data_IF_327540577264
#
_entry.id   IF_327540577264
#
_cell.length_a   1.000
_cell.length_b   1.000
_cell.length_c   1.000
_cell.angle_alpha   90.00
_cell.angle_beta   90.00
_cell.angle_gamma   90.00
#
_symmetry.space_group_name_H-M   'P 1'
#
loop_
_entity.id
_entity.type
_entity.pdbx_description
1 polymer ?
#
# COMPACT_ATOMS: atom_id res chain seq x y z
N UNK A 1 -0.78 9.53 -27.92
CA UNK A 1 0.61 10.11 -27.26
C UNK A 1 1.38 8.58 -26.53
N UNK A 2 1.96 7.52 -26.85
CA UNK A 2 2.05 6.11 -26.60
C UNK A 2 2.83 6.05 -25.51
N UNK A 3 2.61 5.60 -24.31
CA UNK A 3 3.53 5.51 -22.74
C UNK A 3 4.81 4.57 -23.38
N UNK A 4 6.38 5.40 -22.74
CA UNK A 4 6.93 4.05 -23.38
C UNK A 4 6.93 2.57 -22.31
N UNK A 5 7.58 1.64 -23.10
CA UNK A 5 7.60 0.58 -22.42
C UNK A 5 8.23 0.39 -21.56
N UNK A 6 8.28 0.18 -20.27
CA UNK A 6 9.60 -0.15 -18.74
C UNK A 6 10.81 -1.07 -19.59
N UNK A 7 11.57 -0.83 -19.66
CA UNK A 7 12.96 -1.53 -19.88
C UNK A 7 13.18 -2.65 -19.23
N UNK A 8 13.04 -4.05 -19.55
CA UNK A 8 13.77 -4.79 -19.01
C UNK A 8 15.18 -4.92 -19.39
N UNK A 9 15.72 -4.66 -18.26
CA UNK A 9 17.03 -4.42 -17.81
C UNK A 9 17.40 -6.44 -17.61
N UNK A 10 17.91 -6.84 -18.54
CA UNK A 10 18.90 -8.22 -18.38
C UNK A 10 20.28 -7.64 -17.11
N UNK A 11 20.69 -8.13 -16.22
CA UNK A 11 21.94 -8.40 -15.71
C UNK A 11 21.90 -9.24 -14.73
N UNK A 12 22.57 -10.21 -14.39
CA UNK A 12 22.72 -11.02 -13.37
C UNK A 12 24.07 -10.03 -12.61
N UNK A 13 23.61 -10.39 -11.55
CA UNK A 13 24.28 -10.01 -10.44
C UNK A 13 23.17 -10.55 -9.10
N UNK A 14 23.73 -12.16 -9.01
CA UNK A 14 23.24 -12.37 -7.23
C UNK A 14 23.29 -11.59 -6.16
N UNK A 15 22.64 -10.45 -6.17
CA UNK A 15 21.97 -9.66 -4.37
C UNK A 15 22.11 -10.65 -3.78
N UNK A 16 22.69 -11.23 -2.61
CA UNK A 16 22.11 -11.97 -1.76
C UNK A 16 20.99 -10.88 -0.80
N UNK A 17 19.57 -9.91 -1.24
CA UNK A 17 18.90 -9.63 -0.78
C UNK A 17 17.84 -10.77 -0.41
N UNK A 18 17.74 -9.70 0.75
CA UNK A 18 16.25 -10.84 1.92
C UNK A 18 15.12 -9.95 0.51
N UNK A 19 14.49 -11.07 0.08
CA UNK A 19 12.88 -10.97 -0.17
C UNK A 19 12.59 -10.78 0.44
N UNK A 20 11.28 -9.70 0.33
CA UNK A 20 9.81 -9.69 0.77
C UNK A 20 9.10 -10.50 0.20
N UNK A 21 7.83 -11.59 0.65
CA UNK A 21 7.20 -12.31 0.12
C UNK A 21 5.72 -12.00 0.65
N UNK A 22 4.86 -10.93 0.11
CA UNK A 22 3.69 -10.55 0.14
C UNK A 22 2.48 -11.46 0.18
N UNK A 23 1.65 -11.78 0.84
CA UNK A 23 0.92 -12.92 1.12
C UNK A 23 -0.64 -11.90 1.55
N UNK A 24 -1.32 -12.49 0.90
CA UNK A 24 -2.79 -11.94 0.99
C UNK A 24 -3.92 -12.76 1.08
N UNK A 25 -4.48 -13.43 1.93
CA UNK A 25 -4.83 -14.36 2.43
C UNK A 25 -6.89 -14.25 1.56
N UNK A 26 -7.47 -15.09 1.78
CA UNK A 26 -8.43 -15.20 1.44
C UNK A 26 -9.54 -14.42 1.92
N UNK A 27 -10.65 -13.76 1.49
CA UNK A 27 -11.79 -12.88 2.04
C UNK A 27 -12.36 -13.66 3.19
N UNK A 28 -12.53 -14.80 2.43
CA UNK A 28 -13.29 -15.75 3.85
C UNK A 28 -12.57 -16.64 5.30
N UNK A 29 -11.22 -16.36 4.68
CA UNK A 29 -10.74 -16.65 6.55
C UNK A 29 -11.55 -15.74 7.37
N UNK A 30 -11.73 -16.36 8.65
CA UNK A 30 -11.84 -15.48 9.80
C UNK A 30 -10.89 -14.84 10.45
N UNK A 31 -11.34 -13.32 10.80
CA UNK A 31 -9.85 -12.75 11.25
C UNK A 31 -8.94 -13.49 12.11
N UNK A 32 -9.90 -14.10 13.16
CA UNK A 32 -9.17 -15.13 14.31
C UNK A 32 -7.63 -16.62 14.19
N UNK A 33 -8.41 -16.39 12.44
CA UNK A 33 -7.90 -18.24 11.94
C UNK A 33 -6.45 -17.60 10.94
N UNK A 34 -5.97 -16.16 10.84
CA UNK A 34 -5.38 -15.96 9.68
C UNK A 34 -3.94 -16.26 10.78
N UNK A 35 -3.92 -15.94 11.94
CA UNK A 35 -2.91 -16.07 12.70
C UNK A 35 -1.98 -17.29 12.91
N UNK A 36 -3.23 -18.09 12.88
CA UNK A 36 -2.98 -19.86 12.74
C UNK A 36 -2.15 -20.52 11.86
N UNK A 37 -2.52 -19.67 10.54
CA UNK A 37 -2.03 -20.66 9.20
C UNK A 37 -0.25 -20.62 9.10
N UNK A 38 -0.13 -19.22 10.20
CA UNK A 38 1.63 -18.51 10.38
C UNK A 38 2.58 -19.99 11.01
N UNK A 39 1.67 -21.07 11.67
CA UNK A 39 2.45 -22.04 12.13
C UNK A 39 3.13 -23.70 11.07
N UNK A 40 2.77 -23.28 9.65
CA UNK A 40 2.97 -24.10 8.44
C UNK A 40 4.04 -23.33 7.70
N UNK A 41 4.24 -22.51 8.25
CA UNK A 41 5.49 -21.36 7.23
C UNK A 41 7.13 -22.00 7.34
N UNK A 42 7.48 -23.70 7.79
CA UNK A 42 8.19 -23.88 7.40
C UNK A 42 10.60 -23.16 7.36
N UNK A 43 10.17 -22.11 8.05
CA UNK A 43 11.54 -21.77 8.33
C UNK A 43 11.87 -20.29 8.14
N UNK A 44 10.17 -20.00 7.26
CA UNK A 44 10.59 -18.45 6.88
C UNK A 44 9.37 -17.71 8.21
N UNK A 45 10.21 -16.03 8.52
CA UNK A 45 9.65 -15.20 9.27
C UNK A 45 8.58 -14.98 8.74
N UNK A 46 7.20 -15.45 8.81
CA UNK A 46 6.40 -14.79 8.35
C UNK A 46 5.38 -13.75 9.64
N UNK A 47 5.37 -12.72 9.08
CA UNK A 47 4.56 -11.38 9.89
C UNK A 47 3.67 -11.10 9.43
N UNK A 48 2.32 -11.32 10.26
CA UNK A 48 0.45 -11.07 9.89
C UNK A 48 0.31 -9.97 10.44
N UNK A 49 -0.24 -9.18 9.25
CA UNK A 49 -0.98 -7.20 9.41
C UNK A 49 -1.96 -7.73 9.46
N UNK A 50 -2.73 -6.96 10.18
CA UNK A 50 -4.02 -6.61 10.51
C UNK A 50 -4.49 -5.24 10.94
N UNK A 51 -4.32 -4.07 10.23
CA UNK A 51 -4.49 -2.71 10.65
C UNK A 51 -3.35 -2.49 11.56
N UNK A 52 -2.24 -3.08 11.11
CA UNK A 52 -0.51 -3.01 11.75
C UNK A 52 0.67 -2.70 10.95
N UNK A 53 1.62 -2.02 11.63
CA UNK A 53 2.67 -1.87 11.11
C UNK A 53 3.63 -2.61 10.62
N UNK A 54 4.65 -2.73 9.81
CA UNK A 54 6.05 -3.58 10.57
C UNK A 54 7.37 -2.81 9.76
N UNK A 55 8.76 -2.75 10.09
CA UNK A 55 9.48 -2.13 9.59
C UNK A 55 10.53 -3.18 8.83
N UNK A 56 10.55 -3.14 7.67
CA UNK A 56 11.69 -3.53 6.78
C UNK A 56 12.60 -3.10 6.29
N UNK A 57 14.03 -3.42 6.56
CA UNK A 57 15.29 -2.39 6.00
C UNK A 57 14.74 -0.73 6.39
N UNK A 58 13.83 -0.41 7.17
CA UNK A 58 14.28 0.82 7.38
C UNK A 58 12.93 1.66 6.18
N UNK A 59 12.08 0.37 5.47
CA UNK A 59 10.91 0.80 5.55
C UNK A 59 9.52 0.80 6.24
N UNK A 60 8.77 1.85 6.45
CA UNK A 60 7.63 1.27 7.03
C UNK A 60 6.70 0.96 6.15
N UNK A 61 5.75 0.00 6.44
CA UNK A 61 4.98 -1.45 5.62
C UNK A 61 3.40 -0.65 6.82
N UNK A 62 2.26 -0.77 6.15
CA UNK A 62 0.92 -0.62 6.84
C UNK A 62 0.12 -1.70 6.03
N UNK A 63 -0.10 -2.60 6.77
CA UNK A 63 -1.14 -3.77 6.71
C UNK A 63 -2.56 -3.61 6.61
N UNK A 64 -3.53 -3.54 5.95
CA UNK A 64 -4.95 -3.28 6.56
C UNK A 64 -5.88 -4.53 5.77
N UNK A 65 -6.77 -5.02 5.91
CA UNK A 65 -7.54 -6.20 5.24
C UNK A 65 -8.81 -5.61 4.60
N UNK A 66 -9.35 -5.00 5.14
CA UNK A 66 -10.89 -4.00 5.29
C UNK A 66 -11.01 -4.13 3.49
N UNK A 67 -12.23 -4.23 3.26
CA UNK A 67 -12.39 -4.64 1.87
C UNK A 67 -13.80 -3.66 1.85
N UNK A 68 -14.43 -2.84 0.55
CA UNK A 68 -15.72 -2.89 0.47
C UNK A 68 -16.08 -4.62 0.32
N UNK A 69 -17.94 -4.50 0.60
CA UNK A 69 -18.45 -5.65 0.58
C UNK A 69 -18.20 -6.27 -1.36
N UNK A 70 -18.13 -7.21 -1.29
CA UNK A 70 -17.90 -7.52 -2.36
C UNK A 70 -18.68 -9.05 -2.84
N UNK A 71 -19.60 -9.19 -3.28
CA UNK A 71 -20.56 -10.17 -3.73
C UNK A 71 -21.25 -10.91 -2.57
N UNK A 72 -21.00 -12.66 -1.76
CA UNK A 72 -21.09 -12.77 -0.60
C UNK A 72 -20.34 -11.95 0.63
N UNK A 73 -21.15 -12.70 2.05
CA UNK A 73 -20.60 -11.99 2.93
C UNK A 73 -18.78 -12.67 3.45
N UNK A 74 -17.93 -12.28 2.17
CA UNK A 74 -16.60 -12.43 2.95
C UNK A 74 -16.38 -11.12 4.15
N UNK A 75 -15.11 -11.92 4.86
CA UNK A 75 -14.63 -11.65 6.59
C UNK A 75 -14.24 -10.27 5.82
N UNK A 76 -13.78 -9.34 6.26
CA UNK A 76 -13.80 -7.88 6.33
C UNK A 76 -14.05 -6.91 5.84
N UNK A 77 -15.57 -7.63 5.22
CA UNK A 77 -15.87 -6.95 4.78
C UNK A 77 -17.08 -5.43 5.18
N UNK A 78 -16.67 -4.53 4.41
CA UNK A 78 -17.78 -3.06 4.78
C UNK A 78 -18.24 -2.39 3.89
N UNK A 79 -19.21 -1.95 4.60
CA UNK A 79 -20.00 -1.42 2.97
C UNK A 79 -19.40 -0.04 2.95
N UNK A 80 -19.22 0.53 1.77
CA UNK A 80 -18.61 1.51 0.83
C UNK A 80 -18.87 2.83 1.39
N UNK A 81 -18.45 4.08 1.72
CA UNK A 81 -18.00 5.07 2.24
C UNK A 81 -18.58 5.04 3.65
N UNK A 82 -18.69 6.13 4.26
CA UNK A 82 -17.80 5.93 6.15
C UNK A 82 -17.08 4.99 6.58
N UNK A 83 -17.91 4.34 6.80
CA UNK A 83 -17.62 2.89 7.55
C UNK A 83 -15.96 2.89 6.65
N UNK A 84 -15.76 2.76 5.35
CA UNK A 84 -14.59 2.48 4.95
C UNK A 84 -13.24 3.91 4.82
N UNK A 85 -13.89 4.72 4.44
CA UNK A 85 -12.86 6.18 5.01
C UNK A 85 -12.36 5.81 6.22
N UNK A 86 -13.26 5.51 7.58
CA UNK A 86 -13.01 5.58 8.86
C UNK A 86 -11.77 4.68 8.75
N UNK A 87 -11.78 3.27 8.31
CA UNK A 87 -10.69 2.72 8.54
C UNK A 87 -9.30 3.30 7.67
N UNK A 88 -9.79 3.53 6.12
CA UNK A 88 -9.09 4.80 5.78
C UNK A 88 -7.73 5.82 6.49
N UNK A 89 -8.76 6.41 7.20
CA UNK A 89 -8.22 7.64 8.18
C UNK A 89 -7.47 7.14 9.29
N UNK A 90 -7.37 5.94 9.82
CA UNK A 90 -6.38 5.32 11.20
C UNK A 90 -5.85 5.12 10.35
N UNK A 91 -5.02 4.96 8.82
CA UNK A 91 -3.95 4.98 8.56
C UNK A 91 -2.55 5.74 8.91
N UNK A 92 -1.62 5.58 9.28
CA UNK A 92 -1.08 6.33 10.01
C UNK A 92 -0.01 7.04 8.33
N UNK A 93 0.56 8.66 9.07
CA UNK A 93 1.30 9.16 7.69
C UNK A 93 2.59 8.44 7.49
N UNK A 94 3.46 8.29 6.51
CA UNK A 94 4.73 8.28 6.32
C UNK A 94 4.96 6.82 6.41
N UNK A 95 4.22 5.83 5.71
CA UNK A 95 3.92 4.72 5.17
C UNK A 95 4.49 4.44 3.76
N UNK A 96 5.93 3.50 3.25
CA UNK A 96 6.29 3.74 1.99
C UNK A 96 5.67 2.67 1.19
N UNK A 97 5.52 1.65 2.16
CA UNK A 97 4.75 0.28 1.62
C UNK A 97 3.19 0.35 2.01
N UNK A 98 2.01 0.67 1.35
CA UNK A 98 0.53 0.02 1.68
C UNK A 98 0.45 -1.27 1.48
N UNK A 99 -0.31 -2.15 2.00
CA UNK A 99 -0.62 -3.38 1.64
C UNK A 99 -2.39 -3.24 2.02
N UNK A 100 -2.90 -3.83 0.75
CA UNK A 100 -4.38 -3.54 0.88
C UNK A 100 -5.12 -4.92 1.01
N UNK A 101 -6.20 -5.41 0.81
CA UNK A 101 -6.61 -6.78 0.39
C UNK A 101 -7.63 -6.49 -1.19
N UNK A 102 -8.28 -5.26 -0.77
CA UNK A 102 -8.87 -4.42 -2.18
C UNK A 102 -7.93 -3.51 -3.03
N UNK A 103 -8.31 -3.33 -4.07
CA UNK A 103 -7.53 -2.53 -4.69
C UNK A 103 -8.33 -0.80 -4.78
N UNK A 104 -7.36 -0.03 -4.72
CA UNK A 104 -7.76 1.59 -5.07
C UNK A 104 -8.92 1.69 -6.18
N UNK A 105 -10.10 2.29 -6.25
CA UNK A 105 -10.84 2.64 -7.18
C UNK A 105 -9.92 3.10 -8.22
N UNK A 106 -10.21 2.17 -9.66
CA UNK A 106 -9.51 2.61 -11.20
C UNK A 106 -7.40 1.94 -11.45
N UNK A 107 -7.64 1.40 -10.27
CA UNK A 107 -6.32 0.63 -9.94
C UNK A 107 -6.27 -1.17 -9.76
N UNK A 108 -6.38 -1.72 -11.20
CA UNK A 108 -6.26 -3.03 -10.79
C UNK A 108 -7.30 -3.51 -10.90
N UNK A 109 -8.24 -3.16 -10.94
CA UNK A 109 -10.03 -3.40 -10.37
C UNK A 109 -11.23 -3.59 -10.85
N UNK A 110 -10.69 -4.07 -12.73
CA UNK A 110 -11.90 -4.16 -13.76
C UNK A 110 -11.98 -5.35 -13.79
N UNK A 111 -13.27 -5.80 -13.49
CA UNK A 111 -14.08 -7.09 -13.49
C UNK A 111 -14.39 -7.54 -14.91
N UNK A 112 -14.41 -9.04 -15.30
CA UNK A 112 -14.55 -9.25 -16.39
C UNK A 112 -15.89 -8.92 -16.83
N UNK A 113 -16.97 -8.63 -16.07
CA UNK A 113 -18.40 -8.04 -16.24
C UNK A 113 -18.50 -6.46 -16.55
N UNK A 114 -17.33 -5.81 -16.95
CA UNK A 114 -17.04 -4.73 -17.06
C UNK A 114 -17.16 -3.55 -16.19
N UNK A 115 -17.13 -3.67 -14.82
CA UNK A 115 -17.63 -3.24 -13.64
C UNK A 115 -16.26 -2.86 -12.67
N UNK A 116 -16.07 -2.03 -12.04
CA UNK A 116 -14.66 -1.98 -11.12
C UNK A 116 -15.56 -2.27 -9.83
N UNK A 117 -14.29 -2.76 -9.12
CA UNK A 117 -14.68 -3.19 -7.59
C UNK A 117 -14.06 -2.41 -6.54
N UNK A 118 -13.07 -1.67 -6.76
CA UNK A 118 -11.70 -1.03 -6.45
C UNK A 118 -12.73 0.13 -5.46
N UNK A 119 -11.94 0.73 -3.89
CA UNK A 119 -12.46 1.48 -3.00
C UNK A 119 -12.03 2.64 -3.68
N UNK A 120 -13.00 4.27 -3.76
CA UNK A 120 -12.68 4.89 -3.98
C UNK A 120 -12.39 5.75 -2.72
N UNK A 121 -12.83 5.47 -2.02
CA UNK A 121 -12.16 6.03 -0.31
C UNK A 121 -11.09 5.81 -0.03
N UNK A 122 -10.23 4.25 -0.16
CA UNK A 122 -9.04 4.01 -0.51
C UNK A 122 -8.20 5.01 -1.41
N UNK A 123 -8.57 5.04 -2.65
CA UNK A 123 -8.02 5.90 -3.87
C UNK A 123 -7.68 7.31 -3.07
N UNK A 124 -8.85 8.04 -2.39
CA UNK A 124 -8.75 9.23 -2.17
C UNK A 124 -7.85 9.11 -0.47
N UNK A 125 -7.53 8.91 0.17
CA UNK A 125 -6.59 8.50 1.00
C UNK A 125 -5.26 8.11 0.83
N UNK A 126 -4.46 7.59 -0.27
CA UNK A 126 -3.92 7.22 -0.88
C UNK A 126 -2.88 8.52 -1.57
N UNK A 127 -4.15 9.34 -2.51
CA UNK A 127 -3.95 10.30 -3.67
C UNK A 127 -3.61 11.55 -2.35
N UNK A 128 -4.22 11.94 -1.67
CA UNK A 128 -4.42 12.81 -0.76
C UNK A 128 -3.56 13.18 0.50
N UNK A 129 -3.36 12.30 1.00
CA UNK A 129 -2.25 12.04 2.29
C UNK A 129 -1.35 11.02 2.61
N UNK A 130 -1.87 9.42 2.22
CA UNK A 130 -0.87 8.74 2.61
C UNK A 130 0.34 8.33 1.62
N UNK A 131 0.22 8.47 0.18
CA UNK A 131 1.19 8.61 -0.94
C UNK A 131 1.90 7.73 -0.60
N UNK A 132 2.09 6.70 -0.45
CA UNK A 132 3.15 5.67 -0.09
C UNK A 132 3.64 5.73 -1.57
N UNK A 133 4.97 4.88 -1.94
CA UNK A 133 5.70 4.44 -2.67
C UNK A 133 5.39 3.54 -3.34
N UNK A 134 4.17 2.37 -2.68
CA UNK A 134 3.94 1.34 -3.11
C UNK A 134 2.74 0.89 -2.85
N UNK A 135 1.43 1.09 -3.74
CA UNK A 135 0.04 0.23 -2.96
C UNK A 135 -0.12 -1.14 -3.47
N UNK A 136 -0.07 -1.97 -2.80
CA UNK A 136 0.23 -3.47 -3.28
C UNK A 136 -1.08 -4.03 -2.18
N UNK A 137 -1.74 -5.30 -3.64
CA UNK A 137 -3.19 -5.67 -3.52
C UNK A 137 -3.76 -6.92 -4.26
N UNK A 138 -4.56 -7.58 -3.94
CA UNK A 138 -4.90 -8.09 -4.87
C UNK A 138 -6.27 -8.36 -5.23
N UNK A 139 -7.61 -9.37 -4.71
CA UNK A 139 -8.62 -9.03 -4.88
C UNK A 139 -9.37 -9.53 -6.40
N UNK A 140 -8.94 -8.92 -7.78
CA UNK A 140 -9.38 -9.07 -8.62
C UNK A 140 -8.53 -9.92 -9.33
N UNK A 141 -8.60 -11.21 -9.86
CA UNK A 141 -7.88 -11.74 -10.17
C UNK A 141 -7.78 -11.10 -11.58
N UNK A 142 -8.98 -10.59 -12.11
CA UNK A 142 -9.02 -10.58 -13.43
C UNK A 142 -7.82 -9.24 -14.21
N UNK A 143 -7.96 -8.07 -13.47
CA UNK A 143 -6.75 -6.97 -13.80
C UNK A 143 -5.97 -7.08 -12.95
N UNK A 144 -4.98 -8.38 -12.78
CA UNK A 144 -3.68 -8.29 -12.28
C UNK A 144 -2.47 -7.88 -13.14
N UNK A 145 -1.17 -7.01 -12.26
CA UNK A 145 -0.38 -6.28 -13.18
C UNK A 145 0.20 -4.72 -12.01
N UNK A 146 0.39 -3.64 -12.68
CA UNK A 146 0.91 -2.87 -12.06
C UNK A 146 0.27 -1.29 -12.94
N UNK A 147 0.04 -0.29 -12.50
CA UNK A 147 -0.10 1.07 -12.53
C UNK A 147 0.28 2.23 -11.95
N UNK A 148 0.45 3.64 -12.60
CA UNK A 148 0.92 4.28 -11.25
C UNK A 148 0.32 5.81 -11.78
N UNK A 149 0.26 6.61 -10.54
CA UNK A 149 -0.38 8.13 -10.82
C UNK A 149 0.90 8.82 -10.88
N UNK A 150 1.90 8.71 -10.82
CA UNK A 150 3.54 9.76 -10.79
C UNK A 150 3.81 9.78 -9.16
N UNK A 151 3.23 8.91 -8.26
CA UNK A 151 3.76 9.27 -6.91
C UNK A 151 3.51 7.97 -6.78
N UNK A 152 2.81 7.22 -6.78
CA UNK A 152 2.21 5.82 -6.07
C UNK A 152 2.07 4.82 -7.18
N UNK A 153 3.03 3.80 -7.35
CA UNK A 153 3.13 2.55 -7.77
C UNK A 153 1.56 1.61 -7.37
N UNK A 154 1.01 1.63 -7.84
CA UNK A 154 -0.05 0.18 -7.86
C UNK A 154 -0.15 -1.10 -8.57
N UNK A 155 0.00 -2.16 -7.55
CA UNK A 155 0.19 -3.59 -7.77
C UNK A 155 -0.52 -4.22 -7.54
N UNK A 156 -1.25 -5.05 -8.70
CA UNK A 156 -2.45 -5.92 -7.88
C UNK A 156 -1.65 -7.52 -8.13
N UNK A 157 -1.05 -7.81 -7.03
CA UNK A 157 -0.44 -9.06 -7.35
C UNK A 157 -1.08 -10.25 -7.24
N UNK A 158 -2.33 -10.62 -7.17
CA UNK A 158 -3.78 -11.79 -7.80
C UNK A 158 -2.29 -12.56 -8.08
N UNK A 159 -1.73 -13.94 -7.44
CA UNK A 159 -1.38 -14.81 -7.94
C UNK A 159 -2.41 -15.99 -9.06
N UNK A 160 -3.46 -16.16 -8.65
CA UNK A 160 -4.21 -17.02 -9.17
C UNK A 160 -5.32 -16.17 -10.59
N UNK A 161 -5.34 -16.57 -11.58
CA UNK A 161 -6.49 -16.40 -12.48
C UNK A 161 -7.78 -16.64 -12.07
N UNK A 162 -8.97 -16.49 -13.11
CA UNK A 162 -10.17 -16.10 -12.41
C UNK A 162 -10.44 -17.67 -11.98
N UNK A 163 -10.32 -18.48 -12.58
CA UNK A 163 -10.56 -19.90 -12.68
C UNK A 163 -9.95 -20.59 -11.24
N UNK A 164 -9.14 -19.66 -9.78
CA UNK A 164 -8.34 -19.88 -9.31
C UNK A 164 -7.95 -20.74 -9.13
N UNK A 165 -6.66 -20.70 -10.78
CA UNK A 165 -5.79 -21.43 -10.84
C UNK A 165 -4.72 -20.49 -10.89
N UNK A 166 -3.36 -20.88 -9.75
CA UNK A 166 -2.46 -20.22 -9.26
C UNK A 166 -1.23 -19.89 -10.46
N UNK A 167 -1.47 -19.31 -11.71
CA UNK A 167 -0.60 -19.13 -12.82
C UNK A 167 0.24 -18.12 -13.09
N UNK A 168 0.24 -17.15 -12.17
CA UNK A 168 0.75 -16.28 -12.03
C UNK A 168 1.81 -15.83 -11.88
N UNK A 169 3.44 -15.20 -12.41
CA UNK A 169 4.46 -15.20 -11.65
C UNK A 169 4.49 -14.31 -10.45
N UNK A 170 5.41 -13.92 -9.18
CA UNK A 170 5.10 -12.94 -8.75
C UNK A 170 5.58 -11.57 -9.33
N UNK A 171 5.14 -10.63 -8.73
CA UNK A 171 5.79 -9.27 -9.46
C UNK A 171 6.64 -9.00 -8.64
N UNK A 172 8.30 -8.63 -9.07
CA UNK A 172 8.83 -8.02 -8.89
C UNK A 172 9.47 -6.72 -8.96
N UNK A 173 9.42 -5.85 -8.00
CA UNK A 173 9.82 -4.48 -7.97
C UNK A 173 10.96 -4.32 -6.61
N UNK A 174 11.67 -3.42 -7.41
CA UNK A 174 13.03 -2.77 -6.48
C UNK A 174 12.03 -1.76 -5.60
N UNK A 175 12.57 -1.89 -4.07
CA UNK A 175 12.19 -0.60 -3.21
C UNK A 175 13.62 0.16 -2.77
N UNK A 176 13.19 1.67 -3.22
CA UNK A 176 13.83 2.32 -2.61
C UNK A 176 15.06 2.14 -1.54
N UNK A 177 15.78 2.49 -1.11
CA UNK A 177 16.66 2.25 -0.08
C UNK A 177 16.39 3.82 0.41
N UNK A 178 16.03 3.65 1.69
CA UNK A 178 15.68 4.71 2.87
C UNK A 178 17.04 4.84 3.42
N UNK A 179 17.54 5.95 3.52
CA UNK A 179 19.40 6.27 4.06
C UNK A 179 18.78 5.78 5.69
N UNK A 180 19.55 5.59 6.74
CA UNK A 180 19.11 5.54 8.11
C UNK A 180 18.96 6.79 8.98
N UNK A 181 18.07 6.90 9.65
CA UNK A 181 17.91 8.46 10.02
C UNK A 181 19.10 8.79 10.90
N UNK A 182 19.56 9.80 10.30
CA UNK A 182 20.90 10.21 10.70
C UNK A 182 20.86 10.17 12.37
N UNK A 183 22.47 9.37 12.56
CA UNK A 183 22.61 8.97 13.90
C UNK A 183 23.52 9.96 13.85
N UNK A 184 23.38 10.99 13.90
CA UNK A 184 24.20 12.46 14.09
C UNK A 184 23.84 13.62 13.94
N UNK A 185 23.09 14.08 14.30
CA UNK A 185 22.30 15.46 13.37
C UNK A 185 21.50 16.06 15.22
N UNK A 186 21.98 16.46 16.37
CA UNK A 186 21.18 17.34 17.55
C UNK A 186 20.23 18.11 16.45
N UNK A 187 19.62 18.86 17.08
CA UNK A 187 18.92 20.02 16.58
C UNK A 187 19.73 20.82 16.41
N UNK A 188 19.69 21.52 15.36
CA UNK A 188 20.66 22.55 14.35
C UNK A 188 20.18 24.00 15.57
N UNK A 189 21.44 24.83 15.86
CA UNK A 189 21.19 25.94 16.24
C UNK A 189 19.89 26.82 15.91
N UNK A 190 18.77 26.65 17.26
CA UNK A 190 17.55 27.73 16.96
C UNK A 190 17.91 28.72 15.72
N UNK A 191 17.77 28.76 15.07
CA UNK A 191 17.80 30.24 13.86
C UNK A 191 16.94 31.57 14.61
N UNK A 192 17.48 32.07 14.94
CA UNK A 192 16.86 33.31 15.96
C UNK A 192 15.47 33.58 15.08
N UNK A 193 14.46 33.26 15.21
CA UNK A 193 13.14 34.19 14.75
C UNK A 193 13.43 35.66 14.87
N UNK A 194 13.88 36.45 13.96
CA UNK A 194 13.50 38.13 14.32
C UNK A 194 12.18 38.26 14.75
N UNK A 195 12.14 39.59 15.80
CA UNK A 195 10.52 39.23 16.20
C UNK A 195 9.89 40.38 15.28
N UNK A 196 8.63 39.46 15.11
CA UNK A 196 7.47 40.09 14.12
C UNK A 196 7.36 41.18 14.82
N UNK A 197 6.99 42.23 13.62
CA UNK A 197 7.20 43.71 13.43
C UNK A 197 5.65 43.86 13.80
N UNK A 198 5.30 44.24 14.91
CA UNK A 198 4.27 44.71 15.11
C UNK A 198 4.26 46.28 15.18
N UNK A 199 3.84 46.90 14.39
CA UNK A 199 2.44 48.15 14.03
C UNK A 199 2.15 48.19 12.61
N UNK A 200 1.14 48.03 12.49
CA UNK A 200 0.21 48.43 11.88
C UNK A 200 -0.73 49.95 12.79
N UNK A 201 0.07 50.96 11.75
CA UNK A 201 -0.28 52.62 12.26
C UNK A 201 -1.52 52.24 11.69
N UNK A 202 -2.68 53.31 12.19
CA UNK A 202 -3.76 53.54 11.59
C UNK A 202 -3.53 54.94 10.67
N UNK A 203 -4.36 55.08 9.99
CA UNK A 203 -4.62 55.91 8.63
C UNK A 203 -4.58 57.11 9.06
N UNK A 204 -4.03 58.14 7.99
CA UNK A 204 -4.17 59.33 7.65
C UNK A 204 -2.76 60.14 6.93
N UNK A 205 -3.27 61.08 6.06
CA UNK A 205 -4.74 62.05 5.89
C UNK A 205 -5.27 61.78 4.47
#
# INVERSE_FOLDING_TARGET
RACAPLRKHAHGRAHAGRCMHVCMHPASTPPRQGQAILAEAGGETVEYLEEAEAMFRGLRLFGCPWQPEFGERWAFGLPRGPAMAERWAAVPAGVDVLLTHSPPLGRGDLCNHGGRAGCADLLAAVQARLRPAFCVFGHIHEDAGASSDGVTSYLNASSCDFAYKCTRHPLVFDLPERAPPDQGQGPGPLRDVPPAASELQGPQP
#
